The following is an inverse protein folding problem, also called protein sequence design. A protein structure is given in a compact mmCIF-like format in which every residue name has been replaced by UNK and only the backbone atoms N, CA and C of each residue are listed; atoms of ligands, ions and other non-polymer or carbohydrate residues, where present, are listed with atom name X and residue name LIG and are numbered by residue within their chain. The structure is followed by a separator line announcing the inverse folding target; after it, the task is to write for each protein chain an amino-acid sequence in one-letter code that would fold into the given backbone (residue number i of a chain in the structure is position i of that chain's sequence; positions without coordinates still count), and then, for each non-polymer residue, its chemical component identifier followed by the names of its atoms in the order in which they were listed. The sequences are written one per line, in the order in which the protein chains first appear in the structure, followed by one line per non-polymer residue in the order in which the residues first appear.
data_IF_015763934337
#
_entry.id   IF_015763934337
#
_cell.length_a   1.000
_cell.length_b   1.000
_cell.length_c   1.000
_cell.angle_alpha   90.00
_cell.angle_beta   90.00
_cell.angle_gamma   90.00
#
_symmetry.space_group_name_H-M   'P 1'
#
loop_
_entity.id
_entity.type
_entity.pdbx_description
1 polymer ?
#
# COMPACT_ATOMS: atom_id res chain seq x y z
N UNK A 1 -5.06 -5.59 0.89
CA UNK A 1 -4.19 -5.72 -0.32
C UNK A 1 -3.63 -6.97 -0.88
N UNK A 2 -3.56 -7.52 -1.85
CA UNK A 2 -2.35 -8.25 -1.81
C UNK A 2 -1.53 -8.19 -3.24
N UNK A 3 0.19 -7.93 -2.98
CA UNK A 3 0.92 -7.28 -3.85
C UNK A 3 1.87 -8.62 -4.48
N UNK A 4 1.98 -8.82 -5.69
CA UNK A 4 2.45 -10.11 -6.34
C UNK A 4 3.70 -9.73 -7.44
N UNK A 5 4.50 -10.57 -7.81
CA UNK A 5 5.55 -10.31 -8.38
C UNK A 5 4.51 -10.67 -9.94
N UNK A 6 5.01 -9.84 -10.46
CA UNK A 6 4.23 -10.36 -12.15
C UNK A 6 5.24 -10.97 -12.98
N UNK A 7 6.64 -10.75 -12.76
CA UNK A 7 7.65 -12.51 -13.59
C UNK A 7 7.07 -13.43 -12.95
N UNK A 8 7.12 -13.62 -11.78
CA UNK A 8 7.38 -14.72 -11.19
C UNK A 8 5.38 -15.23 -10.49
N UNK A 9 4.75 -14.43 -10.48
CA UNK A 9 3.73 -14.67 -10.07
C UNK A 9 3.22 -15.18 -8.19
N UNK A 10 4.39 -14.52 -7.79
CA UNK A 10 4.35 -14.93 -6.40
C UNK A 10 4.10 -13.93 -5.59
N UNK A 11 3.33 -14.28 -4.14
CA UNK A 11 2.77 -13.19 -3.55
C UNK A 11 3.93 -12.39 -2.58
N UNK A 12 4.56 -11.41 -2.86
CA UNK A 12 5.41 -10.62 -2.21
C UNK A 12 4.45 -9.87 -1.05
N UNK A 13 3.60 -8.94 -1.05
CA UNK A 13 2.97 -8.61 0.38
C UNK A 13 1.56 -8.40 0.30
N UNK A 14 0.86 -8.91 1.62
CA UNK A 14 -0.47 -8.44 1.95
C UNK A 14 -0.49 -7.87 3.11
N UNK A 15 -1.58 -6.51 3.06
CA UNK A 15 -2.39 -6.56 4.18
C UNK A 15 -3.62 -6.29 4.39
N UNK A 16 -4.31 -6.34 5.55
CA UNK A 16 -5.49 -5.89 5.98
C UNK A 16 -5.57 -4.70 6.60
N UNK A 17 -7.20 -4.31 6.59
CA UNK A 17 -7.66 -3.28 6.74
C UNK A 17 -8.88 -3.46 7.11
N UNK A 18 -9.09 -2.33 8.27
CA UNK A 18 -11.01 -2.33 8.65
C UNK A 18 -11.41 -1.71 7.30
N UNK A 19 -12.54 -2.51 7.21
CA UNK A 19 -13.38 -2.32 5.89
C UNK A 19 -12.84 -2.95 4.67
N UNK A 20 -13.42 -2.44 3.37
CA UNK A 20 -12.75 -3.15 2.34
C UNK A 20 -11.97 -1.98 1.51
N UNK A 21 -10.93 -2.40 0.77
CA UNK A 21 -10.22 -1.44 0.23
C UNK A 21 -10.67 -1.21 -1.27
N UNK A 22 -10.58 0.32 -1.24
CA UNK A 22 -11.55 0.86 -2.29
C UNK A 22 -10.14 1.67 -3.70
N UNK A 23 -9.00 1.60 -2.82
CA UNK A 23 -8.48 2.13 -3.93
C UNK A 23 -6.94 2.13 -2.90
N UNK A 24 -6.29 2.29 -4.23
CA UNK A 24 -4.47 1.37 -4.20
C UNK A 24 -3.57 2.35 -4.59
N UNK A 25 -2.48 2.77 -3.71
CA UNK A 25 -1.42 3.60 -4.69
C UNK A 25 0.00 2.61 -4.00
N UNK A 26 1.04 2.61 -5.17
CA UNK A 26 2.08 1.76 -5.02
C UNK A 26 2.83 2.56 -5.00
N UNK A 27 3.56 3.39 -4.23
CA UNK A 27 5.10 3.92 -4.82
C UNK A 27 6.39 3.23 -4.59
N UNK A 28 7.03 3.18 -5.27
CA UNK A 28 8.84 2.75 -5.75
C UNK A 28 9.55 3.98 -6.18
N UNK A 29 9.81 4.95 -5.41
CA UNK A 29 11.03 5.89 -5.61
C UNK A 29 12.04 5.57 -6.19
N UNK A 30 12.97 4.20 -6.39
CA UNK A 30 14.09 3.77 -6.81
C UNK A 30 13.80 2.46 -7.25
N UNK A 31 13.84 2.34 -8.04
CA UNK A 31 13.40 0.53 -9.06
C UNK A 31 15.01 -0.36 -7.86
N UNK A 32 15.77 0.25 -8.24
CA UNK A 32 17.21 -0.70 -7.64
C UNK A 32 16.78 -0.60 -6.17
N UNK A 33 16.41 -0.37 -5.42
CA UNK A 33 16.12 -0.28 -3.96
C UNK A 33 15.31 -1.32 -3.80
N UNK A 34 14.23 -2.05 -4.18
CA UNK A 34 13.07 -2.86 -4.25
C UNK A 34 13.48 -3.98 -3.21
N UNK A 35 13.09 -4.08 -2.36
CA UNK A 35 11.87 -3.46 -1.80
C UNK A 35 11.64 -2.13 -0.58
N UNK A 36 13.30 -2.16 -0.31
CA UNK A 36 13.39 -1.24 0.62
C UNK A 36 12.62 0.38 0.87
N UNK A 37 12.66 0.82 -0.30
CA UNK A 37 12.41 1.90 -0.29
C UNK A 37 10.25 2.44 -0.71
N UNK A 38 9.70 1.00 -0.93
CA UNK A 38 8.31 1.04 -1.13
C UNK A 38 7.52 1.10 -0.44
N UNK A 39 6.37 1.77 -1.24
CA UNK A 39 5.04 1.85 0.03
C UNK A 39 4.00 1.78 -0.82
N UNK A 40 3.19 0.74 0.19
CA UNK A 40 1.58 0.24 -0.48
C UNK A 40 0.61 1.35 0.54
N UNK A 41 -0.06 1.96 0.00
CA UNK A 41 -1.10 3.67 0.36
C UNK A 41 -2.39 2.12 -0.29
N UNK A 42 -3.35 2.42 1.07
CA UNK A 42 -4.92 1.91 0.62
C UNK A 42 -5.38 3.02 1.23
N UNK A 43 -7.26 3.14 0.23
CA UNK A 43 -7.84 3.63 0.88
C UNK A 43 -9.44 2.94 1.17
N UNK A 44 -9.98 3.23 2.03
CA UNK A 44 -11.05 2.23 2.57
C UNK A 44 -12.49 2.48 2.40
N UNK A 45 -13.68 2.05 2.55
CA UNK A 45 -15.23 2.16 2.39
C UNK A 45 -15.26 3.00 3.93
N UNK A 46 -14.05 2.95 4.69
CA UNK A 46 -14.38 3.71 6.07
C UNK A 46 -13.70 4.71 6.22
N UNK A 47 -13.14 5.31 4.81
CA UNK A 47 -12.45 6.66 4.71
C UNK A 47 -11.25 6.87 5.63
N UNK A 48 -10.60 5.91 5.84
CA UNK A 48 -9.45 5.68 6.27
C UNK A 48 -8.30 5.49 4.58
N UNK A 49 -7.18 5.88 5.23
CA UNK A 49 -5.97 5.58 4.03
C UNK A 49 -5.19 4.94 5.36
N UNK A 50 -4.60 4.29 5.00
CA UNK A 50 -3.60 3.52 5.25
C UNK A 50 -1.86 3.08 4.73
N UNK A 51 -0.97 3.53 5.31
CA UNK A 51 0.03 3.40 4.81
C UNK A 51 1.24 2.61 5.19
N UNK A 52 1.43 1.80 4.50
CA UNK A 52 2.33 0.41 4.76
C UNK A 52 3.97 0.37 3.77
N UNK A 53 4.95 0.69 4.74
CA UNK A 53 6.05 0.13 3.84
C UNK A 53 6.55 -1.39 3.67
N UNK A 54 6.83 -1.27 2.45
CA UNK A 54 7.17 -2.87 2.70
C UNK A 54 9.05 -3.12 2.40
N UNK A 55 9.40 -4.10 3.64
CA UNK A 55 9.90 -4.39 4.00
C UNK A 55 10.63 -6.03 3.43
N UNK A 56 12.04 -5.96 3.17
CA UNK A 56 12.61 -7.49 2.76
C UNK A 56 12.60 -8.31 4.39
N UNK A 57 11.34 -8.66 3.94
CA UNK A 57 11.67 -10.19 4.93
C UNK A 57 12.41 -11.27 4.85
N UNK A 58 12.60 -11.96 5.65
CA UNK A 58 13.53 -13.51 5.87
C UNK A 58 13.61 -13.93 4.38
N UNK A 59 14.24 -14.11 3.51
CA UNK A 59 14.44 -15.19 2.31
C UNK A 59 14.43 -16.55 3.17
N UNK A 60 13.49 -16.94 3.26
CA UNK A 60 13.56 -18.51 3.55
C UNK A 60 14.21 -19.51 2.07
N UNK A 61 15.19 -20.46 2.51
CA UNK A 61 15.78 -21.00 1.43
C UNK A 61 14.43 -21.74 0.26
N UNK A 62 14.33 -21.73 -0.75
CA UNK A 62 13.29 -21.78 -1.82
C UNK A 62 12.34 -21.06 -1.81
N UNK A 63 11.88 -19.83 -1.54
CA UNK A 63 11.05 -18.80 -1.53
C UNK A 63 11.39 -17.61 -2.17
N UNK A 64 10.55 -17.44 -2.67
CA UNK A 64 11.34 -15.55 -3.57
C UNK A 64 10.72 -14.36 -2.61
N UNK A 65 11.40 -14.22 -1.70
CA UNK A 65 11.50 -12.78 -1.07
C UNK A 65 10.23 -12.45 -0.26
N UNK A 66 9.75 -12.75 0.73
CA UNK A 66 9.08 -12.34 1.96
C UNK A 66 8.81 -10.78 1.99
N UNK A 67 8.18 -10.11 1.56
CA UNK A 67 7.68 -8.85 1.87
C UNK A 67 6.42 -8.42 2.96
N UNK A 68 7.05 -8.06 4.01
CA UNK A 68 5.95 -8.55 5.40
C UNK A 68 5.65 -6.93 5.20
N UNK A 69 4.14 -6.90 5.04
CA UNK A 69 3.49 -5.79 5.24
C UNK A 69 3.18 -5.41 6.91
N UNK A 70 4.63 -4.71 7.54
CA UNK A 70 3.93 -4.35 8.81
C UNK A 70 3.21 -4.02 8.94
N UNK A 71 2.07 -3.32 10.47
CA UNK A 71 1.46 -2.64 10.53
C UNK A 71 1.32 -1.11 10.06
N UNK A 72 0.23 -0.49 9.86
CA UNK A 72 0.50 0.37 9.40
C UNK A 72 1.04 1.95 9.94
N UNK A 73 2.26 2.28 9.50
CA UNK A 73 3.20 3.33 9.68
C UNK A 73 2.15 4.90 10.17
N UNK A 74 1.32 4.82 9.42
CA UNK A 74 0.08 5.97 9.48
C UNK A 74 -1.28 5.26 9.00
N UNK A 75 -2.14 5.59 9.82
CA UNK A 75 -3.29 5.70 9.56
C UNK A 75 -4.19 6.83 9.36
N UNK A 76 -4.38 7.64 8.44
CA UNK A 76 -5.25 9.19 8.48
C UNK A 76 -6.36 8.64 7.49
N UNK A 77 -7.28 9.35 8.69
CA UNK A 77 -9.05 9.25 8.41
C UNK A 77 -9.18 10.42 7.56
N UNK A 78 -9.49 10.09 6.18
CA UNK A 78 -9.92 11.39 5.37
C UNK A 78 -11.23 12.12 5.47
N UNK A 79 -12.20 11.48 5.97
CA UNK A 79 -13.28 11.69 6.97
C UNK A 79 -13.93 10.24 7.32
N UNK A 80 -14.00 10.62 8.97
CA UNK A 80 -15.20 9.51 9.40
C UNK A 80 -15.96 9.31 8.49
N UNK A 81 -16.74 7.70 8.10
CA UNK A 81 -17.67 7.26 7.37
C UNK A 81 -17.86 7.59 6.01
N UNK A 82 -16.91 8.43 5.52
CA UNK A 82 -17.14 8.38 4.18
C UNK A 82 -16.25 7.85 3.28
N UNK A 83 -16.09 7.48 1.94
CA UNK A 83 -15.48 6.48 1.22
C UNK A 83 -14.49 7.15 0.10
N UNK A 84 -13.54 6.39 0.80
CA UNK A 84 -11.90 6.86 -0.29
C UNK A 84 -12.40 5.95 -1.98
N UNK A 85 -12.52 6.86 -2.91
CA UNK A 85 -12.86 6.44 -4.27
C UNK A 85 -11.63 6.20 -5.23
N UNK A 86 -10.96 7.35 -5.07
CA UNK A 86 -9.59 7.44 -5.80
C UNK A 86 -8.38 7.91 -5.11
N UNK A 87 -6.84 7.59 -5.48
CA UNK A 87 -6.12 8.49 -5.01
C UNK A 87 -5.09 8.15 -6.30
N UNK A 88 -4.23 9.51 -5.76
CA UNK A 88 -2.95 9.73 -6.76
C UNK A 88 -2.04 10.23 -6.07
N UNK A 89 -0.49 10.24 -6.19
CA UNK A 89 0.54 10.33 -5.23
C UNK A 89 1.01 11.29 -6.41
N UNK A 90 2.16 12.61 -5.58
CA UNK A 90 2.66 13.08 -6.45
C UNK A 90 4.26 12.32 -7.19
N UNK A 91 4.78 13.11 -8.46
CA UNK A 91 5.85 12.11 -9.11
C UNK A 91 7.02 11.63 -7.92
N UNK A 92 7.55 12.54 -6.97
CA UNK A 92 8.37 12.36 -5.77
C UNK A 92 7.82 11.38 -4.72
N UNK A 93 6.50 11.29 -4.57
CA UNK A 93 5.84 10.33 -3.92
C UNK A 93 5.49 10.93 -2.49
N UNK A 94 5.94 12.35 -2.24
CA UNK A 94 6.15 13.21 -1.10
C UNK A 94 4.15 13.91 -0.47
N UNK A 95 3.74 13.10 -1.59
CA UNK A 95 1.87 14.11 -1.51
C UNK A 95 1.02 13.11 -2.15
N UNK A 96 0.22 12.88 -1.58
CA UNK A 96 -1.21 12.17 -1.85
C UNK A 96 -2.21 12.77 -1.89
N UNK A 97 -3.04 13.25 -3.23
CA UNK A 97 -4.24 13.09 -3.02
C UNK A 97 -5.27 12.32 -3.37
N UNK A 98 -6.37 12.64 -2.34
CA UNK A 98 -7.90 11.71 -1.96
C UNK A 98 -8.75 11.76 -2.71
N UNK A 99 -9.65 11.52 -3.21
CA UNK A 99 -11.08 11.54 -3.77
C UNK A 99 -12.33 11.01 -3.00
N UNK A 100 -13.33 11.44 -2.33
CA UNK A 100 -14.32 10.62 -1.56
C UNK A 100 -15.68 11.21 -2.31
N UNK A 101 -16.29 10.36 -2.17
CA UNK A 101 -18.25 10.80 -1.78
C UNK A 101 -18.61 12.05 -1.71
N UNK A 102 -17.88 12.30 -0.63
CA UNK A 102 -18.04 13.77 -0.21
C UNK A 102 -17.88 14.94 -1.07
N UNK A 103 -17.32 14.99 -1.91
CA UNK A 103 -16.44 16.12 -2.82
C UNK A 103 -15.07 16.13 -2.28
#
# INVERSE_FOLDING_TARGET
AKVFSVESGHLIASCSTNGSINAIVFLQPEPSKWPSDATLIVGTNTGSIQVFPLVKGPQHPGSSLFVEVHKPVASVAFRPGDVVLCMAASKDGSRLVVGGRSG
#
